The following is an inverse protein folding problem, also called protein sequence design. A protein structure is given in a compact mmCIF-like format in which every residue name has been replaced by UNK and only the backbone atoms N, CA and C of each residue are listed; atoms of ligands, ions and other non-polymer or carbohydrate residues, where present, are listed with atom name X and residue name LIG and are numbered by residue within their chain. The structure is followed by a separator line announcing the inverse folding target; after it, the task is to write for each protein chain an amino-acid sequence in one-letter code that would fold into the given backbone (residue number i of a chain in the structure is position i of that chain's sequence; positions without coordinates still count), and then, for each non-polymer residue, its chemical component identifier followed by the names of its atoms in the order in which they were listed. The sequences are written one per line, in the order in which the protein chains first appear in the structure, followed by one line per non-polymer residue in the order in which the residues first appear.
data_IF_835950866744
#
_entry.id   IF_835950866744
#
_cell.length_a   1.000
_cell.length_b   1.000
_cell.length_c   1.000
_cell.angle_alpha   90.00
_cell.angle_beta   90.00
_cell.angle_gamma   90.00
#
_symmetry.space_group_name_H-M   'P 1'
#
loop_
_entity.id
_entity.type
_entity.pdbx_description
1 polymer ?
#
# COMPACT_ATOMS: atom_id res chain seq x y z
N UNK A 1 9.18 10.21 -4.76
CA UNK A 1 10.42 9.69 -3.76
C UNK A 1 10.05 8.07 -3.36
N UNK A 2 9.42 7.06 -3.88
CA UNK A 2 9.69 5.71 -3.73
C UNK A 2 10.37 5.20 -4.33
N UNK A 3 10.15 5.43 -6.15
CA UNK A 3 10.76 4.69 -6.85
C UNK A 3 12.80 4.02 -5.89
N UNK A 4 13.10 4.78 -5.71
CA UNK A 4 14.34 4.61 -5.14
C UNK A 4 14.28 3.11 -4.15
N UNK A 5 13.28 3.11 -3.23
CA UNK A 5 13.12 1.84 -2.58
C UNK A 5 12.27 0.51 -3.47
N UNK A 6 12.08 0.91 -4.04
CA UNK A 6 11.02 -0.37 -5.30
C UNK A 6 12.23 -0.43 -5.78
N UNK A 7 13.11 -0.05 -6.37
CA UNK A 7 14.13 -0.21 -7.28
C UNK A 7 15.37 -1.00 -6.62
N UNK A 8 15.47 -0.96 -5.29
CA UNK A 8 16.07 -2.22 -4.48
C UNK A 8 15.62 -3.37 -3.94
N UNK A 9 14.43 -3.17 -4.21
CA UNK A 9 13.75 -4.49 -3.67
C UNK A 9 13.01 -5.08 -5.43
N UNK A 10 13.78 -4.90 -6.29
CA UNK A 10 13.14 -5.42 -8.29
C UNK A 10 11.91 -4.94 -8.07
N UNK A 11 11.13 -4.30 -7.75
CA UNK A 11 9.68 -3.87 -8.49
C UNK A 11 9.42 -3.15 -9.47
N UNK A 12 8.90 -3.22 -10.50
CA UNK A 12 8.67 -2.93 -11.45
C UNK A 12 7.91 -1.31 -11.09
N UNK A 13 8.10 -0.68 -11.99
CA UNK A 13 7.53 0.79 -11.82
C UNK A 13 5.75 0.89 -11.86
N UNK A 14 5.61 0.18 -13.25
CA UNK A 14 4.15 -0.19 -13.26
C UNK A 14 3.76 -0.84 -12.06
N UNK A 15 4.13 -1.58 -11.08
CA UNK A 15 3.65 -1.83 -9.90
C UNK A 15 3.82 -1.11 -8.44
N UNK A 16 3.87 0.38 -8.88
CA UNK A 16 3.85 1.48 -8.11
C UNK A 16 2.51 2.55 -8.35
N UNK A 17 1.55 2.47 -7.44
CA UNK A 17 0.85 3.56 -6.85
C UNK A 17 0.82 4.25 -5.94
N UNK A 18 1.69 6.11 -6.38
CA UNK A 18 2.01 6.43 -5.27
C UNK A 18 1.88 8.23 -5.72
N UNK A 19 1.77 9.06 -4.71
CA UNK A 19 1.72 10.51 -4.92
C UNK A 19 2.70 11.17 -6.24
N UNK A 20 2.80 11.21 -7.29
CA UNK A 20 3.49 12.12 -7.68
C UNK A 20 3.09 13.80 -7.43
N UNK A 21 4.82 14.03 -7.03
CA UNK A 21 4.93 15.59 -6.76
C UNK A 21 5.61 16.24 -7.82
N UNK A 22 4.67 17.09 -8.74
CA UNK A 22 5.10 18.13 -9.55
C UNK A 22 6.07 19.06 -9.37
N UNK A 23 6.90 19.66 -10.15
CA UNK A 23 7.66 20.62 -9.98
C UNK A 23 7.90 21.21 -11.12
N UNK A 24 8.38 22.83 -11.22
CA UNK A 24 8.71 23.11 -12.11
C UNK A 24 10.45 23.29 -12.77
N UNK A 25 10.32 23.85 -13.83
CA UNK A 25 11.66 23.31 -14.15
C UNK A 25 12.88 23.83 -13.60
N UNK A 26 12.94 25.32 -12.92
CA UNK A 26 13.97 25.85 -11.68
C UNK A 26 13.30 24.59 -10.42
N UNK A 27 13.08 23.74 -10.20
CA UNK A 27 12.53 23.01 -9.03
C UNK A 27 12.23 23.70 -8.06
N UNK A 28 11.52 24.24 -8.30
CA UNK A 28 10.41 25.07 -7.39
C UNK A 28 8.90 24.07 -7.32
N UNK A 29 8.63 23.69 -6.32
CA UNK A 29 7.32 23.12 -5.69
C UNK A 29 6.20 23.52 -6.47
N UNK A 30 5.62 23.02 -7.63
CA UNK A 30 3.95 23.00 -8.16
C UNK A 30 2.32 22.55 -7.68
N UNK A 31 2.63 21.11 -6.75
CA UNK A 31 1.72 20.47 -6.16
C UNK A 31 2.14 19.45 -6.60
N UNK A 32 0.86 18.65 -7.16
CA UNK A 32 1.18 16.87 -7.30
C UNK A 32 -0.10 16.70 -8.13
N UNK A 33 0.09 15.38 -8.82
CA UNK A 33 -1.14 14.64 -9.84
C UNK A 33 -1.94 14.45 -8.65
N UNK A 34 -2.92 15.24 -9.29
CA UNK A 34 -4.65 14.66 -8.64
C UNK A 34 -4.98 13.51 -8.89
N UNK A 35 -4.45 12.98 -10.28
CA UNK A 35 -5.26 11.45 -11.23
C UNK A 35 -4.93 10.71 -10.19
N UNK A 36 -3.97 11.03 -9.76
CA UNK A 36 -3.38 9.41 -8.51
C UNK A 36 -4.19 8.96 -7.80
N UNK A 37 -4.28 7.57 -7.45
CA UNK A 37 -5.36 7.44 -6.92
C UNK A 37 -5.03 7.59 -5.30
N UNK A 38 -3.57 7.97 -4.89
CA UNK A 38 -3.46 8.01 -3.04
C UNK A 38 -3.37 9.65 -3.21
N UNK A 39 -3.91 10.50 -4.48
CA UNK A 39 -3.83 11.62 -4.17
C UNK A 39 -4.69 12.45 -3.28
N UNK A 40 -5.92 11.43 -2.59
CA UNK A 40 -7.30 11.72 -2.05
C UNK A 40 -7.56 10.77 -1.10
N UNK A 41 -8.10 10.97 -0.12
CA UNK A 41 -8.74 9.72 0.56
C UNK A 41 -9.26 8.70 0.72
N UNK A 42 -9.18 7.37 0.96
CA UNK A 42 -9.24 5.83 0.64
C UNK A 42 -8.32 5.59 -0.90
N UNK A 43 -7.62 6.42 -1.16
CA UNK A 43 -6.87 6.24 -2.77
C UNK A 43 -6.17 4.52 -2.18
N UNK A 44 -5.45 4.37 -1.36
CA UNK A 44 -5.06 2.51 -1.41
C UNK A 44 -6.08 1.87 -1.37
N UNK A 45 -7.55 2.17 -1.01
CA UNK A 45 -8.47 0.90 -1.56
C UNK A 45 -9.42 1.01 -2.77
N UNK A 46 -9.01 2.10 -3.46
CA UNK A 46 -9.15 2.42 -4.85
C UNK A 46 -8.20 1.82 -5.60
N UNK A 47 -7.07 2.24 -5.09
CA UNK A 47 -5.52 1.11 -6.00
C UNK A 47 -5.61 -0.17 -5.87
N UNK A 48 -6.35 -0.92 -4.80
CA UNK A 48 -6.14 -2.41 -4.84
C UNK A 48 -7.58 -2.45 -5.62
N UNK A 49 -8.55 -2.27 -5.42
CA UNK A 49 -9.63 -2.61 -6.25
C UNK A 49 -9.57 -1.96 -7.98
N UNK A 50 -8.10 -1.16 -8.01
CA UNK A 50 -8.06 -1.25 -9.77
C UNK A 50 -6.92 -2.15 -9.83
N UNK A 51 -6.37 -2.99 -9.41
CA UNK A 51 -5.16 -3.60 -9.42
C UNK A 51 -6.09 -5.14 -9.10
N UNK A 52 -6.95 -5.41 -8.84
CA UNK A 52 -7.49 -6.50 -8.79
C UNK A 52 -8.19 -6.90 -9.76
N UNK A 53 -9.22 -5.33 -10.54
CA UNK A 53 -10.05 -5.75 -11.87
C UNK A 53 -8.64 -5.89 -12.61
N UNK A 54 -7.87 -5.05 -12.72
CA UNK A 54 -6.84 -5.45 -14.20
C UNK A 54 -6.21 -6.15 -14.21
N UNK A 55 -5.64 -7.12 -13.48
CA UNK A 55 -4.63 -8.23 -13.13
C UNK A 55 -5.95 -9.16 -12.88
N UNK A 56 -6.90 -9.22 -12.57
CA UNK A 56 -8.30 -10.49 -12.67
C UNK A 56 -7.38 -11.49 -11.41
N UNK A 57 -6.77 -10.84 -10.21
CA UNK A 57 -5.98 -11.44 -9.31
C UNK A 57 -7.75 -12.29 -8.32
N UNK A 58 -7.29 -13.51 -8.28
CA UNK A 58 -8.41 -14.21 -7.52
C UNK A 58 -8.50 -13.72 -5.82
N UNK A 59 -7.01 -13.59 -5.46
CA UNK A 59 -7.00 -13.36 -3.82
C UNK A 59 -5.83 -12.01 -3.79
N UNK A 60 -5.75 -10.93 -2.99
CA UNK A 60 -4.80 -10.20 -2.43
C UNK A 60 -4.81 -9.79 -0.70
N UNK A 61 -3.78 -9.82 -0.55
CA UNK A 61 -3.35 -9.24 1.22
C UNK A 61 -2.52 -7.78 0.57
N UNK A 62 -3.24 -6.80 1.59
CA UNK A 62 -2.99 -5.79 2.16
C UNK A 62 -1.96 -5.69 2.86
N UNK A 63 -0.53 -5.40 3.91
CA UNK A 63 0.41 -5.48 4.78
C UNK A 63 0.68 -3.63 4.93
N UNK A 64 0.02 -3.37 5.84
CA UNK A 64 0.52 -2.41 6.72
C UNK A 64 0.20 -1.68 7.72
N UNK A 65 0.85 -0.69 8.22
CA UNK A 65 0.39 -0.27 9.98
C UNK A 65 -0.64 0.66 10.30
N UNK A 66 -0.93 1.35 8.86
CA UNK A 66 -2.06 2.40 8.96
C UNK A 66 -3.30 1.75 8.59
N UNK A 67 -4.19 2.96 9.35
CA UNK A 67 -5.51 2.96 9.30
C UNK A 67 -6.14 3.18 7.44
N UNK A 68 -5.28 3.67 6.90
CA UNK A 68 -5.42 3.41 5.44
C UNK A 68 -5.05 2.58 4.63
N UNK A 69 -4.42 1.35 5.09
CA UNK A 69 -4.17 0.19 4.43
C UNK A 69 -5.44 -0.88 5.15
N UNK A 70 -5.84 -0.83 6.39
CA UNK A 70 -6.52 -1.50 6.37
C UNK A 70 -7.83 -1.57 5.90
N UNK A 71 -8.30 -0.22 5.41
CA UNK A 71 -9.23 0.58 4.67
C UNK A 71 -9.45 0.06 3.01
N UNK A 72 -8.00 -0.69 2.56
CA UNK A 72 -8.20 -1.41 1.90
C UNK A 72 -8.50 -2.69 1.17
N UNK A 73 -9.18 -3.27 2.58
CA UNK A 73 -10.04 -4.27 2.61
C UNK A 73 -11.70 -4.03 2.70
N UNK A 74 -12.06 -3.02 2.06
CA UNK A 74 -13.04 -2.80 1.41
C UNK A 74 -13.82 -3.32 0.31
N UNK A 75 -14.92 -3.84 0.07
CA UNK A 75 -15.63 -4.54 -0.97
C UNK A 75 -15.23 -4.39 -2.26
N UNK A 76 -14.69 -5.43 -2.70
CA UNK A 76 -13.62 -5.78 -3.89
C UNK A 76 -12.54 -4.90 -3.84
N UNK A 77 -11.97 -5.13 -2.55
CA UNK A 77 -10.71 -4.59 -2.07
C UNK A 77 -9.67 -6.15 -1.96
N UNK A 78 -8.83 -5.92 -1.07
CA UNK A 78 -8.10 -7.19 -0.48
C UNK A 78 -8.86 -8.03 0.24
N UNK A 79 -8.10 -9.09 0.02
CA UNK A 79 -9.25 -10.24 0.74
C UNK A 79 -8.69 -10.88 2.69
N UNK A 80 -7.41 -10.36 2.39
CA UNK A 80 -7.05 -10.35 3.98
C UNK A 80 -6.11 -8.78 4.02
N UNK A 81 -6.10 -8.88 5.53
CA UNK A 81 -5.21 -7.39 5.83
C UNK A 81 -4.68 -7.69 6.80
N UNK A 82 -3.14 -8.09 6.65
CA UNK A 82 -1.62 -7.96 7.56
C UNK A 82 -1.51 -6.67 8.44
N UNK A 83 -1.29 -6.54 9.22
CA UNK A 83 -1.42 -5.63 10.20
C UNK A 83 0.74 -5.57 10.58
N UNK A 84 1.21 -4.61 9.77
CA UNK A 84 2.79 -4.77 10.29
C UNK A 84 3.07 -3.45 11.50
N UNK A 85 3.43 -4.12 12.80
CA UNK A 85 3.42 -3.08 13.85
C UNK A 85 5.59 -3.27 14.27
N UNK A 86 6.13 -3.91 13.40
CA UNK A 86 7.20 -3.83 13.32
C UNK A 86 8.51 -2.77 13.86
N UNK A 87 7.47 -1.59 13.31
CA UNK A 87 7.93 0.06 13.65
C UNK A 87 7.62 0.80 14.11
N UNK A 88 5.69 0.58 14.08
CA UNK A 88 5.03 1.43 15.09
C UNK A 88 4.04 0.92 14.86
N UNK A 89 3.03 0.32 16.00
CA UNK A 89 2.01 -0.37 16.45
C UNK A 89 1.12 0.37 16.69
N UNK A 90 -0.03 0.92 15.98
CA UNK A 90 -1.38 1.17 16.45
C UNK A 90 -2.40 0.22 16.67
N UNK A 91 -2.84 0.38 17.93
CA UNK A 91 -3.64 -1.10 18.49
C UNK A 91 -5.10 -0.55 17.48
N UNK A 92 -5.76 -0.02 17.27
CA UNK A 92 -6.59 0.32 16.95
C UNK A 92 -6.50 -0.54 15.67
N UNK A 93 -5.60 -0.24 14.69
CA UNK A 93 -5.58 -0.80 13.71
C UNK A 93 -5.07 -2.37 13.69
N UNK A 94 -4.34 -2.56 14.61
CA UNK A 94 -3.97 -4.18 14.63
C UNK A 94 -5.42 -5.25 15.22
N UNK A 95 -6.33 -4.36 15.99
CA UNK A 95 -7.26 -4.85 16.71
C UNK A 95 -8.59 -5.40 15.75
N UNK A 96 -7.68 -4.87 14.05
CA UNK A 96 -9.43 -5.53 13.22
C UNK A 96 -7.90 -5.91 12.27
N UNK A 97 -7.53 -6.49 12.01
CA UNK A 97 -6.22 -6.98 11.36
C UNK A 97 -6.62 -8.74 11.21
N UNK A 98 -6.69 -9.13 10.17
CA UNK A 98 -6.55 -11.04 9.86
C UNK A 98 -5.58 -11.31 10.64
N UNK A 99 -4.37 -10.55 10.70
CA UNK A 99 -2.84 -11.42 11.34
C UNK A 99 -1.83 -9.90 12.00
N UNK A 100 -1.49 -9.86 12.82
CA UNK A 100 -0.59 -9.17 13.03
C UNK A 100 0.93 -9.37 13.00
N UNK A 101 1.95 -8.91 12.47
CA UNK A 101 3.01 -9.47 12.64
C UNK A 101 4.33 -8.27 13.15
N UNK A 102 4.85 -8.52 13.69
CA UNK A 102 6.45 -7.34 14.37
C UNK A 102 7.54 -7.61 13.20
N UNK A 103 7.65 -8.42 12.71
CA UNK A 103 9.03 -9.16 11.66
C UNK A 103 8.49 -9.70 10.87
N UNK A 104 9.29 -9.20 9.30
CA UNK A 104 8.76 -9.71 8.62
C UNK A 104 9.22 -11.74 8.10
N UNK A 105 9.97 -11.60 9.17
CA UNK A 105 10.47 -13.16 8.97
C UNK A 105 9.20 -14.18 9.46
N UNK A 106 8.44 -13.65 10.20
CA UNK A 106 6.81 -14.61 10.29
C UNK A 106 6.06 -14.82 9.68
N UNK A 107 6.30 -13.85 8.40
CA UNK A 107 5.39 -13.76 7.00
C UNK A 107 6.41 -14.87 5.89
N UNK A 108 7.57 -14.93 6.10
CA UNK A 108 8.67 -15.49 5.53
C UNK A 108 8.76 -17.32 5.89
N UNK A 109 8.39 -17.56 7.05
CA UNK A 109 8.40 -18.60 7.78
C UNK A 109 6.64 -19.47 7.44
N UNK A 110 5.77 -18.78 7.30
CA UNK A 110 4.12 -19.26 6.70
C UNK A 110 3.89 -19.61 5.34
N UNK A 111 5.37 -18.99 4.85
CA UNK A 111 5.12 -19.38 3.49
C UNK A 111 5.67 -20.90 2.93
N UNK A 112 6.54 -21.01 3.45
CA UNK A 112 7.49 -22.25 3.69
C UNK A 112 6.43 -23.51 3.84
#
# INVERSE_FOLDING_TARGET
MINPVASQLGIPRENIYANQLLFTSSGGFLGFDKDEFTSRSGGKATAVQHIRKVHHYKTLVMIGDGATDLEARQPGGADLFICYGGVQLREAVAAKADWLVFDFKQLLTSLE
#
